data_IF_100050304255
#
_entry.id   IF_100050304255
#
_cell.length_a   1.000
_cell.length_b   1.000
_cell.length_c   1.000
_cell.angle_alpha   90.00
_cell.angle_beta   90.00
_cell.angle_gamma   90.00
#
_symmetry.space_group_name_H-M   'P 1'
#
loop_
_entity.id
_entity.type
_entity.pdbx_description
1 polymer ?
#
# COMPACT_ATOMS: atom_id res chain seq x y z
N UNK A 1 12.22 -2.30 -0.82
CA UNK A 1 10.74 -3.53 -0.74
C UNK A 1 10.73 -4.30 0.35
N UNK A 2 11.82 -5.07 1.01
CA UNK A 2 12.21 -5.74 1.78
C UNK A 2 10.97 -5.34 3.32
N UNK A 3 11.43 -4.21 3.64
CA UNK A 3 10.91 -3.59 4.71
C UNK A 3 9.21 -3.44 4.72
N UNK A 4 8.68 -2.94 3.81
CA UNK A 4 7.16 -2.65 3.50
C UNK A 4 6.42 -4.10 3.45
N UNK A 5 7.06 -5.23 2.73
CA UNK A 5 6.52 -6.74 2.80
C UNK A 5 6.36 -7.07 4.29
N UNK A 6 7.56 -6.38 5.19
CA UNK A 6 7.55 -7.46 6.27
C UNK A 6 6.59 -6.08 7.05
N UNK A 7 6.41 -5.02 7.17
CA UNK A 7 5.79 -4.42 7.74
C UNK A 7 3.88 -4.91 7.25
N UNK A 8 4.02 -5.41 5.68
CA UNK A 8 2.11 -5.24 5.54
C UNK A 8 1.99 -7.12 5.67
N UNK A 9 3.31 -8.09 6.10
CA UNK A 9 2.63 -9.29 6.74
C UNK A 9 2.18 -9.48 8.00
N UNK A 10 2.54 -7.82 9.17
CA UNK A 10 2.57 -8.07 10.29
C UNK A 10 1.37 -7.39 10.64
N UNK A 11 0.91 -6.67 9.36
CA UNK A 11 -0.95 -6.06 9.74
C UNK A 11 -1.97 -7.08 9.85
N UNK A 12 -2.76 -5.94 10.45
CA UNK A 12 -4.48 -6.84 10.74
C UNK A 12 -5.35 -7.50 9.71
N UNK A 13 -5.72 -8.34 9.58
CA UNK A 13 -6.52 -8.39 8.08
C UNK A 13 -7.58 -6.76 8.30
N UNK A 14 -8.16 -6.40 8.75
CA UNK A 14 -8.48 -5.09 9.20
C UNK A 14 -7.69 -4.09 7.86
N UNK A 15 -6.46 -3.75 8.99
CA UNK A 15 -5.76 -3.15 7.95
C UNK A 15 -5.18 -3.24 6.63
N UNK A 16 -4.80 -4.52 6.37
CA UNK A 16 -4.52 -5.12 4.90
C UNK A 16 -5.91 -4.52 3.84
N UNK A 17 -7.35 -4.77 4.49
CA UNK A 17 -8.44 -4.54 3.94
C UNK A 17 -8.46 -3.20 3.67
N UNK A 18 -8.05 -1.98 4.37
CA UNK A 18 -7.60 -0.64 4.38
C UNK A 18 -6.68 -0.17 3.91
N UNK A 19 -5.50 -1.09 3.36
CA UNK A 19 -4.32 -0.47 2.62
C UNK A 19 -4.89 -1.24 0.93
N UNK A 20 -5.95 -2.10 1.02
CA UNK A 20 -5.87 -2.66 -0.52
C UNK A 20 -7.30 -2.07 -1.12
N UNK A 21 -7.88 -1.17 -0.34
CA UNK A 21 -8.95 -0.08 -0.54
C UNK A 21 -8.84 1.34 -0.71
N UNK A 22 -7.20 1.79 -0.10
CA UNK A 22 -6.41 2.51 -0.12
C UNK A 22 -5.65 2.57 -1.74
N UNK A 23 -5.10 1.58 -2.15
CA UNK A 23 -4.52 1.44 -3.59
C UNK A 23 -5.22 1.16 -4.74
N UNK A 24 -6.79 0.41 -4.38
CA UNK A 24 -7.64 0.12 -5.17
C UNK A 24 -8.91 0.34 -5.25
N UNK A 25 -9.63 0.89 -4.17
CA UNK A 25 -10.68 1.66 -4.49
C UNK A 25 -11.12 0.51 -3.37
N UNK A 26 -11.06 -0.76 -3.60
CA UNK A 26 -11.89 -2.18 -3.07
C UNK A 26 -11.46 -2.38 -1.81
N UNK A 27 -11.93 -3.18 -1.05
CA UNK A 27 -11.81 -3.13 0.73
C UNK A 27 -11.51 -5.20 0.13
N UNK A 28 -11.73 -5.50 -0.99
CA UNK A 28 -11.79 -7.11 -1.01
C UNK A 28 -11.01 -7.22 -1.95
N UNK A 29 -10.39 -8.67 -2.27
CA UNK A 29 -9.59 -8.96 -3.60
C UNK A 29 -10.39 -9.35 -4.75
N UNK A 30 -9.96 -9.42 -5.75
CA UNK A 30 -10.78 -10.14 -6.82
C UNK A 30 -11.36 -11.70 -6.58
N UNK A 31 -12.39 -12.33 -6.74
CA UNK A 31 -12.40 -13.60 -7.06
C UNK A 31 -11.33 -14.68 -7.14
N UNK A 32 -11.12 -14.10 -8.19
CA UNK A 32 -10.24 -14.93 -9.45
C UNK A 32 -8.55 -14.84 -8.85
N UNK A 33 -8.28 -13.58 -7.71
CA UNK A 33 -6.97 -13.25 -7.34
C UNK A 33 -6.26 -12.15 -7.67
N UNK A 34 -5.13 -11.33 -7.44
CA UNK A 34 -4.56 -10.19 -7.95
C UNK A 34 -4.34 -9.99 -9.53
N UNK A 35 -4.14 -11.21 -9.96
CA UNK A 35 -3.61 -11.26 -11.56
C UNK A 35 -4.72 -10.85 -12.27
N UNK A 36 -6.03 -10.76 -11.52
CA UNK A 36 -6.68 -9.98 -12.80
C UNK A 36 -7.53 -8.99 -12.68
N UNK A 37 -6.74 -7.62 -11.68
CA UNK A 37 -6.90 -6.55 -11.26
C UNK A 37 -6.20 -5.74 -12.98
N UNK A 38 -6.74 -4.94 -13.42
CA UNK A 38 -6.39 -4.25 -14.52
C UNK A 38 -6.76 -3.00 -14.42
N UNK A 39 -5.51 -2.09 -14.32
CA UNK A 39 -4.13 -2.15 -14.59
C UNK A 39 -3.92 -2.84 -13.39
N UNK A 40 -2.69 -3.69 -13.38
CA UNK A 40 -1.75 -4.65 -12.43
C UNK A 40 -1.74 -3.72 -10.90
N UNK A 41 -1.59 -4.11 -9.75
CA UNK A 41 -1.15 -3.12 -8.49
C UNK A 41 0.28 -2.75 -8.87
N UNK A 42 0.47 -1.41 -8.88
CA UNK A 42 2.04 -1.21 -9.07
C UNK A 42 2.39 -0.74 -7.82
N UNK A 43 3.81 -0.52 -7.40
CA UNK A 43 4.08 0.48 -6.17
C UNK A 43 5.36 1.40 -7.26
N UNK A 44 5.17 2.45 -7.09
CA UNK A 44 6.14 3.53 -7.03
C UNK A 44 7.04 3.83 -6.07
N UNK A 45 8.23 3.96 -5.96
CA UNK A 45 9.21 4.60 -5.15
C UNK A 45 9.03 6.08 -5.27
N UNK A 46 8.94 6.88 -4.31
CA UNK A 46 9.30 8.30 -4.56
C UNK A 46 10.26 8.63 -3.24
N UNK A 47 10.98 10.18 -3.93
CA UNK A 47 12.19 10.25 -2.53
C UNK A 47 12.02 11.40 -2.04
N UNK A 48 10.84 11.33 -1.63
CA UNK A 48 9.74 12.43 -0.85
C UNK A 48 9.77 11.25 0.76
N UNK A 49 10.25 11.65 1.68
CA UNK A 49 10.56 10.61 2.85
C UNK A 49 9.57 11.38 3.96
N UNK A 50 8.69 12.69 4.10
CA UNK A 50 8.17 12.94 5.11
C UNK A 50 7.11 13.28 4.83
N UNK A 51 6.59 13.12 3.06
CA UNK A 51 4.87 13.06 2.90
C UNK A 51 4.18 11.88 3.03
N UNK A 52 3.03 11.93 3.27
CA UNK A 52 1.83 10.48 3.35
C UNK A 52 2.35 9.56 2.00
N UNK A 53 2.31 8.24 1.76
CA UNK A 53 1.87 7.29 0.95
C UNK A 53 0.19 8.16 -0.08
N UNK A 54 0.67 8.05 -1.09
CA UNK A 54 -0.20 8.47 -2.02
C UNK A 54 -0.96 7.18 -3.01
N UNK A 55 -1.63 7.30 -3.75
CA UNK A 55 -2.63 5.92 -4.38
C UNK A 55 -3.32 7.27 -5.65
N UNK A 56 -3.14 6.62 -6.69
CA UNK A 56 -3.76 6.62 -8.24
C UNK A 56 -5.06 4.95 -8.38
N UNK A 57 -5.95 5.20 -7.55
CA UNK A 57 -6.98 3.51 -7.48
C UNK A 57 -7.23 3.50 -8.92
N UNK A 58 -7.78 4.58 -9.59
CA UNK A 58 -7.79 4.40 -11.47
C UNK A 58 -6.75 3.42 -12.06
N UNK A 59 -5.68 3.44 -11.28
CA UNK A 59 -4.14 2.95 -11.88
C UNK A 59 -3.90 2.08 -11.11
N UNK A 60 -4.40 1.81 -9.68
CA UNK A 60 -4.10 0.67 -8.77
C UNK A 60 -2.68 0.85 -8.59
N UNK A 61 -2.33 2.33 -8.19
CA UNK A 61 -1.05 2.56 -8.17
C UNK A 61 -0.87 3.19 -7.28
N UNK A 62 0.32 2.40 -6.33
CA UNK A 62 0.50 3.01 -4.78
C UNK A 62 1.83 3.89 -5.01
N UNK A 63 2.01 4.98 -4.23
CA UNK A 63 2.92 5.71 -4.24
C UNK A 63 3.54 5.78 -2.88
N UNK A 64 5.16 5.07 -2.74
CA UNK A 64 5.38 4.89 -1.49
C UNK A 64 6.72 5.67 -1.28
N UNK A 65 6.62 6.87 -0.42
CA UNK A 65 7.99 7.14 -0.46
C UNK A 65 8.98 6.26 0.95
N UNK A 66 10.09 6.65 0.37
CA UNK A 66 11.06 5.91 0.55
C UNK A 66 11.66 5.92 2.64
N UNK A 67 11.11 5.89 3.26
CA UNK A 67 10.87 6.25 4.49
C UNK A 67 12.66 5.59 5.06
N UNK A 68 13.15 6.10 6.17
CA UNK A 68 14.27 5.65 6.66
C UNK A 68 14.60 4.64 7.27
N UNK A 69 13.11 4.43 8.13
CA UNK A 69 12.84 3.52 9.58
C UNK A 69 11.76 2.54 9.32
N UNK A 70 11.62 1.54 10.00
CA UNK A 70 10.57 0.71 10.02
C UNK A 70 9.44 1.65 10.82
N UNK A 71 9.54 2.17 11.76
CA UNK A 71 8.93 2.99 12.51
C UNK A 71 8.02 3.97 11.59
N UNK A 72 8.73 4.60 10.45
CA UNK A 72 8.04 6.13 9.97
C UNK A 72 7.30 5.32 9.08
N UNK A 73 7.50 4.46 8.37
CA UNK A 73 6.88 3.62 7.34
C UNK A 73 5.95 2.92 7.82
N UNK A 74 5.77 2.20 9.20
CA UNK A 74 4.46 1.96 9.93
C UNK A 74 3.36 3.03 10.82
N UNK A 75 3.81 4.04 10.98
CA UNK A 75 3.56 5.34 11.19
C UNK A 75 2.56 5.64 10.04
N UNK A 76 3.48 5.68 9.19
CA UNK A 76 2.52 6.55 7.92
C UNK A 76 2.11 5.67 7.39
N UNK A 77 2.07 4.48 7.19
CA UNK A 77 0.68 3.70 6.78
C UNK A 77 -0.66 3.53 7.86
N UNK A 78 -0.55 3.54 8.89
CA UNK A 78 -1.30 3.37 10.00
C UNK A 78 -2.59 4.86 9.55
N UNK A 79 -2.06 6.20 8.74
CA UNK A 79 -2.90 7.08 8.51
C UNK A 79 -3.70 6.84 7.37
N UNK A 80 -3.55 6.00 6.34
CA UNK A 80 -4.22 5.99 5.06
C UNK A 80 -4.65 4.13 5.25
N UNK A 81 -4.37 3.11 5.77
CA UNK A 81 -5.00 2.06 6.41
C UNK A 81 -6.39 2.04 7.52
#
# INVERSE_FOLDING_TARGET
MNLFWSVVSEMSPEDKRGLLKFITGCSRPPIEGFKMLYPAIGIQLVHDSDHLPTSATCMNLFKLPIYSSRAKLEDKLRFVT
#
